data_IF_206036560193
#
_entry.id   IF_206036560193
#
_cell.length_a   1.000
_cell.length_b   1.000
_cell.length_c   1.000
_cell.angle_alpha   90.00
_cell.angle_beta   90.00
_cell.angle_gamma   90.00
#
_symmetry.space_group_name_H-M   'P 1'
#
loop_
_entity.id
_entity.type
_entity.pdbx_description
1 polymer ?
#
# COMPACT_ATOMS: atom_id res chain seq x y z
N UNK A 1 -13.71 -10.27 -9.39
CA UNK A 1 -13.16 -9.01 -8.98
C UNK A 1 -13.08 -9.26 -7.63
N UNK A 2 -11.88 -8.99 -6.72
CA UNK A 2 -11.85 -9.09 -5.28
C UNK A 2 -12.51 -7.64 -4.26
N UNK A 3 -13.27 -7.47 -3.87
CA UNK A 3 -13.88 -6.71 -2.99
C UNK A 3 -12.99 -6.43 -2.14
N UNK A 4 -12.31 -5.18 -2.15
CA UNK A 4 -10.72 -5.19 -1.03
C UNK A 4 -11.82 -3.41 -0.30
N UNK A 5 -11.20 -4.05 0.99
CA UNK A 5 -11.59 -2.69 2.00
C UNK A 5 -10.31 -1.81 2.57
N UNK A 6 -10.20 -0.78 2.06
CA UNK A 6 -9.42 -0.35 2.98
C UNK A 6 -9.21 0.90 3.74
N UNK A 7 -9.05 0.52 5.05
CA UNK A 7 -8.85 1.16 6.29
C UNK A 7 -7.81 2.44 6.11
N UNK A 8 -8.29 3.39 6.35
CA UNK A 8 -6.99 4.97 6.33
C UNK A 8 -7.41 5.91 7.50
N UNK A 9 -6.01 6.45 7.98
CA UNK A 9 -6.45 7.24 8.77
C UNK A 9 -5.86 8.83 7.54
N UNK A 10 -6.68 9.77 7.60
CA UNK A 10 -5.98 11.28 7.36
C UNK A 10 -5.44 12.22 8.76
N UNK A 11 -4.19 12.44 8.61
CA UNK A 11 -3.33 13.39 9.02
C UNK A 11 -4.65 14.86 10.10
N UNK A 12 -4.84 14.32 11.06
CA UNK A 12 -5.39 15.80 11.68
C UNK A 12 -6.72 15.27 12.12
N UNK A 13 -7.05 13.97 11.47
CA UNK A 13 -8.58 13.51 11.46
C UNK A 13 -8.63 12.22 13.10
N UNK A 14 -9.57 12.18 13.85
CA UNK A 14 -9.11 11.29 14.81
C UNK A 14 -9.62 10.52 14.18
N UNK A 15 -10.82 9.81 13.42
CA UNK A 15 -11.59 9.31 12.54
C UNK A 15 -10.96 8.34 11.77
N UNK A 16 -11.25 6.93 11.85
CA UNK A 16 -10.67 5.64 10.81
C UNK A 16 -11.11 6.13 10.17
N UNK A 17 -11.01 6.05 8.89
CA UNK A 17 -12.24 5.83 7.91
C UNK A 17 -11.81 4.61 6.76
N UNK A 18 -12.71 4.05 5.80
CA UNK A 18 -13.01 2.80 4.98
C UNK A 18 -13.77 3.33 3.35
N UNK A 19 -12.56 3.13 2.24
CA UNK A 19 -13.25 2.48 0.88
C UNK A 19 -13.09 1.25 0.83
N UNK A 20 -14.44 1.07 -0.10
CA UNK A 20 -14.72 0.09 -0.61
C UNK A 20 -14.25 -0.33 -2.22
N UNK A 21 -13.76 -0.86 -2.73
CA UNK A 21 -13.01 -1.06 -4.26
C UNK A 21 -13.50 -2.25 -4.51
N UNK A 22 -13.23 -2.42 -6.18
CA UNK A 22 -13.14 -3.67 -6.87
C UNK A 22 -11.65 -3.48 -7.68
N UNK A 23 -11.17 -4.85 -7.15
CA UNK A 23 -9.79 -5.45 -7.61
C UNK A 23 -9.82 -6.38 -8.35
N UNK A 24 -9.57 -5.76 -9.80
CA UNK A 24 -9.80 -6.87 -11.20
C UNK A 24 -8.27 -7.19 -11.66
N UNK A 25 -7.98 -8.39 -11.64
CA UNK A 25 -6.67 -8.97 -12.35
C UNK A 25 -6.87 -8.99 -13.83
N UNK A 26 -5.56 -8.31 -14.48
CA UNK A 26 -5.43 -8.41 -15.84
C UNK A 26 -4.63 -9.87 -15.96
N UNK A 27 -5.38 -10.54 -17.10
CA UNK A 27 -5.22 -11.99 -17.25
C UNK A 27 -4.40 -11.83 -18.08
N UNK A 28 -2.85 -13.46 -17.79
CA UNK A 28 -1.81 -13.02 -18.51
C UNK A 28 -0.42 -12.08 -18.10
N UNK A 29 -0.57 -11.72 -16.69
CA UNK A 29 0.32 -10.75 -16.26
C UNK A 29 0.55 -11.67 -15.02
N UNK A 30 0.61 -12.93 -14.40
CA UNK A 30 0.33 -14.20 -13.41
C UNK A 30 0.54 -13.04 -12.04
N UNK A 31 -0.73 -12.35 -11.91
CA UNK A 31 -1.14 -11.53 -11.03
C UNK A 31 -0.24 -10.52 -10.36
N UNK A 32 0.58 -9.62 -11.24
CA UNK A 32 1.50 -8.64 -11.39
C UNK A 32 0.66 -7.48 -11.50
N UNK A 33 -0.30 -6.93 -12.64
CA UNK A 33 -1.47 -5.85 -12.84
C UNK A 33 -2.40 -6.08 -12.21
N UNK A 34 -3.16 -5.27 -11.80
CA UNK A 34 -4.46 -5.33 -11.13
C UNK A 34 -5.42 -4.14 -12.01
N UNK A 35 -6.61 -3.88 -11.85
CA UNK A 35 -7.56 -2.43 -12.37
C UNK A 35 -8.39 -2.19 -11.10
N UNK A 36 -7.67 -1.32 -9.77
CA UNK A 36 -8.49 -0.67 -8.79
C UNK A 36 -9.92 0.46 -9.27
N UNK A 37 -10.80 -0.24 -8.70
CA UNK A 37 -12.27 0.86 -8.85
C UNK A 37 -12.48 1.20 -8.10
N UNK A 38 -11.92 2.02 -7.40
CA UNK A 38 -12.72 2.86 -6.47
C UNK A 38 -14.18 3.64 -6.21
N UNK A 39 -14.34 4.26 -7.85
CA UNK A 39 -15.59 4.79 -7.99
C UNK A 39 -16.11 4.94 -9.75
N UNK A 40 -17.18 4.43 -9.75
CA UNK A 40 -17.29 4.23 -11.19
C UNK A 40 -17.67 5.34 -11.78
N UNK A 41 -17.48 5.79 -13.12
CA UNK A 41 -16.89 4.50 -14.17
C UNK A 41 -15.26 4.01 -14.07
N UNK A 42 -14.45 4.79 -13.37
CA UNK A 42 -13.21 4.99 -13.56
C UNK A 42 -12.44 4.09 -12.35
N UNK A 43 -11.05 3.54 -13.34
CA UNK A 43 -10.38 2.28 -12.81
C UNK A 43 -8.98 2.79 -12.93
N UNK A 44 -8.56 2.97 -11.87
CA UNK A 44 -7.22 3.34 -11.24
C UNK A 44 -5.85 1.72 -11.24
N UNK A 45 -5.02 2.44 -12.44
CA UNK A 45 -4.33 0.68 -12.75
C UNK A 45 -3.63 0.67 -10.97
N UNK A 46 -3.06 -0.82 -10.77
CA UNK A 46 -2.75 -1.21 -9.90
C UNK A 46 -1.68 -2.03 -10.15
N UNK A 47 -0.02 -1.61 -10.10
CA UNK A 47 0.54 -2.21 -10.96
C UNK A 47 1.86 -2.65 -9.31
N UNK A 48 2.04 -3.95 -9.55
CA UNK A 48 3.06 -4.21 -8.38
C UNK A 48 4.11 -4.40 -9.03
N UNK A 49 5.35 -3.22 -8.39
CA UNK A 49 6.42 -2.72 -8.73
C UNK A 49 7.87 -3.47 -7.92
N UNK A 50 7.23 -3.77 -6.57
CA UNK A 50 7.83 -4.65 -6.56
C UNK A 50 7.33 -5.41 -5.43
N UNK A 51 7.96 -6.57 -4.92
CA UNK A 51 7.27 -7.67 -4.06
C UNK A 51 8.05 -8.94 -3.53
N UNK A 52 8.38 -8.55 -2.20
CA UNK A 52 9.09 -9.44 -1.24
C UNK A 52 9.31 -11.31 -1.45
N UNK A 53 9.94 -11.63 -1.82
CA UNK A 53 10.16 -13.28 -2.44
C UNK A 53 9.13 -14.35 -1.43
N UNK A 54 8.78 -13.68 -0.02
CA UNK A 54 8.32 -14.17 0.96
C UNK A 54 6.99 -13.70 1.30
N UNK A 55 6.33 -12.39 0.29
CA UNK A 55 5.10 -12.13 0.29
C UNK A 55 4.54 -10.80 1.90
N UNK A 56 5.75 -10.90 2.14
CA UNK A 56 6.08 -9.97 3.52
C UNK A 56 5.38 -8.86 3.56
N UNK A 57 6.13 -7.72 2.26
CA UNK A 57 5.98 -6.73 1.74
C UNK A 57 5.63 -6.78 0.48
N UNK A 58 5.02 -5.59 0.37
CA UNK A 58 4.37 -5.24 -1.67
C UNK A 58 4.71 -3.77 -1.80
N UNK A 59 5.23 -3.09 -2.88
CA UNK A 59 5.10 -1.88 -3.41
C UNK A 59 4.31 -1.77 -4.64
N UNK A 60 3.38 -1.02 -4.66
CA UNK A 60 2.33 -0.53 -5.73
C UNK A 60 2.81 0.63 -6.21
N UNK A 61 2.77 1.02 -7.23
CA UNK A 61 2.86 2.34 -7.65
C UNK A 61 1.89 2.61 -9.24
N UNK A 62 2.29 3.24 -9.66
CA UNK A 62 1.83 3.76 -11.08
C UNK A 62 3.63 3.99 -11.92
N UNK A 63 3.52 3.32 -13.30
CA UNK A 63 4.85 3.58 -14.24
C UNK A 63 4.94 4.93 -14.45
N UNK A 64 3.92 6.01 -14.49
CA UNK A 64 4.68 7.51 -14.43
C UNK A 64 4.65 7.96 -13.07
N UNK A 65 4.88 7.35 -12.24
CA UNK A 65 5.18 8.10 -10.55
C UNK A 65 3.99 8.47 -9.99
N UNK A 66 2.84 8.48 -10.42
CA UNK A 66 1.86 9.06 -9.88
C UNK A 66 1.13 9.20 -8.26
N UNK A 67 1.73 7.75 -8.43
CA UNK A 67 0.93 7.28 -7.17
C UNK A 67 2.17 6.15 -6.69
N UNK A 68 2.57 5.97 -5.00
CA UNK A 68 3.16 4.96 -4.59
C UNK A 68 2.27 4.37 -3.28
N UNK A 69 2.25 3.48 -2.84
CA UNK A 69 1.91 2.68 -1.46
C UNK A 69 3.14 1.41 -1.59
N UNK A 70 3.62 1.79 -0.22
CA UNK A 70 4.26 0.76 0.80
C UNK A 70 3.41 -0.74 1.28
N UNK A 71 3.29 -1.66 1.24
CA UNK A 71 2.50 -2.39 2.10
C UNK A 71 2.73 -3.16 2.75
N UNK A 72 2.65 -3.88 4.15
CA UNK A 72 2.73 -4.72 4.83
C UNK A 72 2.11 -5.87 5.34
N UNK A 73 1.80 -7.09 5.35
CA UNK A 73 1.29 -8.11 5.75
C UNK A 73 1.47 -7.72 7.51
N UNK A 74 2.04 -7.49 8.05
CA UNK A 74 2.78 -7.17 9.67
C UNK A 74 2.26 -5.90 9.51
N UNK A 75 1.79 -4.87 10.29
CA UNK A 75 1.32 -4.03 10.91
C UNK A 75 2.37 -2.99 10.92
N UNK A 76 3.87 -3.11 11.08
CA UNK A 76 4.73 -2.99 10.85
C UNK A 76 5.55 -3.71 9.64
N UNK A 77 6.64 -2.35 9.37
CA UNK A 77 7.47 -3.19 8.56
C UNK A 77 9.31 -2.55 9.87
N UNK A 78 10.17 -3.54 9.38
CA UNK A 78 11.71 -3.43 9.81
C UNK A 78 11.92 -2.00 9.49
N UNK A 79 12.55 -0.83 9.91
CA UNK A 79 12.78 0.53 9.87
C UNK A 79 14.11 0.53 8.88
N UNK A 80 15.02 -0.27 9.07
CA UNK A 80 15.98 -0.38 7.44
C UNK A 80 15.48 -0.67 6.54
N UNK A 81 14.80 -1.62 6.01
CA UNK A 81 14.27 -2.48 5.42
C UNK A 81 12.88 -1.66 4.81
N UNK A 82 12.64 -0.72 5.79
CA UNK A 82 11.22 0.39 4.83
C UNK A 82 12.16 1.33 4.39
N UNK A 83 13.41 1.83 5.16
CA UNK A 83 13.87 3.22 4.48
C UNK A 83 14.58 2.77 3.30
N UNK A 84 14.97 1.09 3.09
CA UNK A 84 15.93 0.62 2.07
C UNK A 84 14.44 0.76 0.72
N UNK A 85 13.77 0.27 0.89
CA UNK A 85 12.67 0.38 0.18
C UNK A 85 12.35 1.93 -0.54
N UNK A 86 12.21 2.89 0.37
CA UNK A 86 11.97 4.15 0.06
C UNK A 86 13.20 4.83 -0.68
N UNK A 87 14.01 4.53 -0.51
CA UNK A 87 15.19 4.64 -1.17
C UNK A 87 15.39 4.01 -2.79
N UNK A 88 14.61 2.97 -2.73
CA UNK A 88 14.53 1.79 -4.28
C UNK A 88 13.53 2.84 -4.88
N UNK A 89 12.42 3.55 -4.51
CA UNK A 89 11.12 4.10 -4.79
C UNK A 89 11.81 5.28 -5.45
N UNK A 90 12.43 6.12 -4.69
CA UNK A 90 13.09 7.46 -4.65
C UNK A 90 14.16 7.43 -5.99
N UNK A 91 14.96 6.45 -6.08
CA UNK A 91 16.02 6.05 -7.49
C UNK A 91 14.97 5.60 -8.45
N UNK A 92 13.54 4.86 -8.62
CA UNK A 92 12.99 4.79 -9.58
C UNK A 92 12.24 6.23 -10.14
N UNK A 93 12.23 7.47 -9.14
CA UNK A 93 12.18 8.64 -9.48
C UNK A 93 10.39 9.00 -8.96
N UNK A 94 10.18 8.25 -7.99
CA UNK A 94 8.38 8.71 -7.33
C UNK A 94 9.27 9.84 -6.81
N UNK A 95 8.17 10.64 -6.12
CA UNK A 95 8.73 11.60 -4.97
C UNK A 95 8.32 11.09 -3.44
N UNK A 96 9.04 10.60 -2.84
CA UNK A 96 9.18 9.90 -1.77
C UNK A 96 9.01 11.08 -0.12
N UNK A 97 9.13 12.17 -0.45
CA UNK A 97 9.14 13.31 0.06
C UNK A 97 7.43 13.39 0.41
N UNK A 98 6.28 12.84 0.04
CA UNK A 98 4.47 12.80 -0.18
C UNK A 98 4.48 11.58 0.82
N UNK A 99 5.44 10.61 1.15
CA UNK A 99 4.74 9.46 1.80
C UNK A 99 4.36 9.74 3.31
N UNK A 100 3.14 9.38 3.51
CA UNK A 100 2.52 9.31 4.92
C UNK A 100 2.61 8.39 5.56
N UNK A 101 2.96 8.24 6.88
CA UNK A 101 2.43 6.65 7.44
C UNK A 101 1.71 7.06 8.11
N UNK A 102 0.25 5.55 7.98
CA UNK A 102 -1.04 5.45 8.60
C UNK A 102 -0.80 4.54 10.01
N UNK A 103 0.46 5.23 10.94
CA UNK A 103 0.70 4.79 12.13
C UNK A 103 -0.07 3.71 12.76
N UNK A 104 0.18 2.59 12.03
CA UNK A 104 -0.65 1.15 12.68
C UNK A 104 0.23 0.81 13.62
N UNK A 105 -0.85 0.48 14.53
CA UNK A 105 -0.34 0.51 16.37
C UNK A 105 0.28 -1.19 15.90
N UNK A 106 0.92 -1.82 16.56
CA UNK A 106 1.37 -2.98 16.44
C UNK A 106 0.77 -3.96 17.87
N UNK A 107 -0.16 -4.80 17.56
CA UNK A 107 -0.75 -5.35 18.48
C UNK A 107 -0.32 -6.11 19.56
N UNK A 108 1.38 -5.94 19.44
CA UNK A 108 1.94 -6.67 20.50
C UNK A 108 1.87 -5.38 21.84
N UNK A 109 1.80 -4.20 21.10
CA UNK A 109 1.85 -3.15 22.20
C UNK A 109 0.62 -3.05 23.58
N UNK A 110 -0.70 -3.06 23.13
CA UNK A 110 -1.57 -4.27 23.56
C UNK A 110 -2.07 -4.84 24.62
N UNK A 111 -0.77 -5.69 24.74
CA UNK A 111 -1.01 -6.89 26.18
C UNK A 111 -0.10 -6.52 27.23
N UNK A 112 0.00 -5.16 27.22
CA UNK A 112 0.43 -4.89 28.59
C UNK A 112 -0.53 -3.87 28.92
N UNK A 113 -1.34 -4.01 29.25
CA UNK A 113 -2.26 -3.17 30.51
C UNK A 113 -2.86 -4.11 30.97
N UNK A 114 -2.55 -4.05 32.70
CA UNK A 114 -3.48 -5.68 33.50
C UNK A 114 -4.72 -4.70 33.81
#
# INVERSE_FOLDING_TARGET
YYAVFTTYKVEGDDKQKYIRSKLFVVKGTNNAEFKAQFLWPFKTDYWVIELAEDYSYVVVGHPNCKYLFIMSRKPFLDKDLLQDVIERCHSKGYDTSKLVSQHHVSPLKETTLV
#
